data_IF_634696262699
#
_entry.id   IF_634696262699
#
_cell.length_a   1.000
_cell.length_b   1.000
_cell.length_c   1.000
_cell.angle_alpha   90.00
_cell.angle_beta   90.00
_cell.angle_gamma   90.00
#
_symmetry.space_group_name_H-M   'P 1'
#
loop_
_entity.id
_entity.type
_entity.pdbx_description
1 polymer ?
#
# COMPACT_ATOMS: atom_id res chain seq x y z
N UNK A 1 36.55 -4.88 -15.25
CA UNK A 1 34.81 -6.23 -15.08
C UNK A 1 34.12 -5.70 -13.44
N UNK A 2 35.29 -5.83 -12.30
CA UNK A 2 35.35 -5.61 -11.42
C UNK A 2 34.40 -4.47 -10.75
N UNK A 3 34.51 -3.58 -11.12
CA UNK A 3 33.44 -1.80 -10.95
C UNK A 3 32.44 -1.98 -11.67
N UNK A 4 31.91 -2.66 -12.40
CA UNK A 4 30.95 -2.80 -12.85
C UNK A 4 30.27 -3.83 -12.13
N UNK A 5 30.84 -4.59 -11.66
CA UNK A 5 30.10 -6.06 -10.89
C UNK A 5 29.79 -5.52 -9.48
N UNK A 6 30.18 -4.41 -8.83
CA UNK A 6 30.36 -3.44 -7.85
C UNK A 6 29.39 -2.60 -7.48
N UNK A 7 29.24 -1.99 -9.07
CA UNK A 7 28.18 -1.36 -8.94
C UNK A 7 26.62 -1.52 -9.11
N UNK A 8 26.71 -3.21 -9.91
CA UNK A 8 25.61 -3.64 -10.15
C UNK A 8 24.66 -3.83 -8.35
N UNK A 9 25.58 -4.33 -7.87
CA UNK A 9 25.48 -4.62 -6.25
C UNK A 9 25.14 -3.81 -5.52
N UNK A 10 25.35 -2.70 -5.71
CA UNK A 10 25.56 -1.32 -5.11
C UNK A 10 23.99 -1.33 -5.50
N UNK A 11 23.63 -1.40 -6.85
CA UNK A 11 22.13 -1.11 -7.10
C UNK A 11 21.08 -1.57 -7.20
N UNK A 12 21.82 -2.96 -6.63
CA UNK A 12 20.67 -4.21 -6.07
C UNK A 12 20.60 -3.99 -4.65
N UNK A 13 21.60 -3.54 -3.86
CA UNK A 13 21.07 -3.41 -2.61
C UNK A 13 20.25 -1.99 -2.60
N UNK A 14 20.68 -1.05 -3.24
CA UNK A 14 19.91 0.05 -2.89
C UNK A 14 18.40 -0.40 -3.37
N UNK A 15 18.10 -1.06 -4.49
CA UNK A 15 16.58 -1.36 -5.12
C UNK A 15 15.90 -2.22 -3.51
N UNK A 16 16.46 -3.39 -3.22
CA UNK A 16 15.98 -4.01 -2.03
C UNK A 16 15.98 -3.51 -0.86
N UNK A 17 16.44 -2.35 -0.47
CA UNK A 17 16.71 -1.30 0.13
C UNK A 17 15.19 -0.34 0.51
N UNK A 18 15.20 0.11 -0.68
CA UNK A 18 13.81 0.99 -1.40
C UNK A 18 12.61 0.27 -1.10
N UNK A 19 12.72 -1.14 -1.91
CA UNK A 19 11.67 -2.27 -1.57
C UNK A 19 10.92 -2.04 0.04
N UNK A 20 11.85 -2.43 0.89
CA UNK A 20 11.36 -2.23 2.61
C UNK A 20 10.86 -1.59 3.30
N UNK A 21 11.59 -0.18 2.59
CA UNK A 21 11.14 0.90 3.17
C UNK A 21 9.81 1.09 2.60
N UNK A 22 9.84 1.21 1.13
CA UNK A 22 8.10 1.21 0.82
C UNK A 22 7.03 -0.13 1.69
N UNK A 23 7.62 -0.89 2.09
CA UNK A 23 6.67 -2.20 2.81
C UNK A 23 6.29 -1.50 4.39
N UNK A 24 7.35 -1.09 4.81
CA UNK A 24 7.34 -0.44 6.21
C UNK A 24 6.18 0.83 6.32
N UNK A 25 6.28 2.04 5.20
CA UNK A 25 5.47 2.83 5.23
C UNK A 25 4.24 2.36 4.65
N UNK A 26 3.70 1.57 3.93
CA UNK A 26 2.35 0.95 3.33
C UNK A 26 1.83 0.52 4.89
N UNK A 27 2.82 -0.26 5.54
CA UNK A 27 1.95 -1.29 6.65
C UNK A 27 1.06 0.40 7.67
N UNK A 28 2.48 0.93 8.07
CA UNK A 28 2.01 2.14 9.30
C UNK A 28 0.77 2.81 8.40
N UNK A 29 0.61 2.95 7.05
CA UNK A 29 -0.11 3.82 6.48
C UNK A 29 -1.55 2.88 6.77
N UNK A 30 -1.34 1.83 6.26
CA UNK A 30 -2.40 0.65 6.81
C UNK A 30 -3.20 0.69 7.94
N UNK A 31 -1.84 0.70 8.78
CA UNK A 31 -2.42 0.65 10.23
C UNK A 31 -3.29 1.91 10.85
N UNK A 32 -2.87 3.06 10.07
CA UNK A 32 -2.78 4.66 10.41
C UNK A 32 -4.37 4.39 9.60
N UNK A 33 -5.17 3.92 8.58
CA UNK A 33 -6.13 3.38 7.83
C UNK A 33 -7.19 3.07 9.25
N UNK A 34 -6.94 2.28 9.30
CA UNK A 34 -7.64 1.33 10.09
C UNK A 34 -7.85 1.52 11.63
N UNK A 35 -6.94 2.12 12.28
CA UNK A 35 -6.75 2.53 13.46
C UNK A 35 -7.57 3.93 13.70
N UNK A 36 -7.71 4.61 12.80
CA UNK A 36 -8.33 6.20 12.63
C UNK A 36 -10.13 6.35 11.97
N UNK A 37 -10.50 5.22 11.98
CA UNK A 37 -11.87 5.11 11.29
C UNK A 37 -12.86 6.27 11.10
N UNK A 38 -12.00 7.09 10.29
CA UNK A 38 -12.53 8.74 9.97
C UNK A 38 -14.16 8.04 8.68
N UNK A 39 -14.64 9.33 8.48
CA UNK A 39 -15.50 9.85 7.51
C UNK A 39 -14.82 9.33 6.31
N UNK A 40 -13.78 9.70 5.85
CA UNK A 40 -12.68 8.98 4.83
C UNK A 40 -12.66 7.68 4.27
N UNK A 41 -13.29 6.67 5.06
CA UNK A 41 -13.47 5.15 5.10
C UNK A 41 -14.55 5.06 4.89
N UNK A 42 -15.36 5.56 5.20
CA UNK A 42 -16.83 5.30 5.43
C UNK A 42 -17.72 4.09 4.54
N UNK A 43 -17.05 4.45 3.23
CA UNK A 43 -17.44 4.03 2.24
C UNK A 43 -17.08 2.60 2.18
N UNK A 44 -16.26 2.28 2.44
CA UNK A 44 -15.86 0.57 2.40
C UNK A 44 -16.47 -0.18 3.62
N UNK A 45 -17.36 0.69 4.58
CA UNK A 45 -17.65 -0.09 5.49
C UNK A 45 -19.51 -0.03 5.57
N UNK A 46 -20.31 0.82 4.82
CA UNK A 46 -20.90 1.25 4.26
C UNK A 46 -21.94 -0.15 3.22
N UNK A 47 -20.51 -0.94 2.76
CA UNK A 47 -21.72 -2.06 1.51
C UNK A 47 -21.80 -1.81 0.39
N UNK A 48 -21.87 -0.31 0.08
CA UNK A 48 -22.64 0.08 -1.73
C UNK A 48 -22.28 -0.45 -2.49
N UNK A 49 -20.64 -0.24 -2.18
CA UNK A 49 -19.68 -0.38 -3.32
C UNK A 49 -18.90 -1.67 -3.19
N UNK A 50 -18.61 -2.47 -4.25
CA UNK A 50 -17.48 -3.83 -4.53
C UNK A 50 -16.36 -3.62 -4.27
N UNK A 51 -15.27 -4.27 -3.54
CA UNK A 51 -14.60 -4.24 -3.08
C UNK A 51 -13.02 -3.68 -4.06
N UNK A 52 -13.56 -3.64 -5.46
CA UNK A 52 -12.55 -3.02 -6.31
C UNK A 52 -12.54 -1.55 -6.35
N UNK A 53 -14.33 -1.15 -6.16
CA UNK A 53 -14.67 0.13 -6.33
C UNK A 53 -13.92 1.30 -5.63
N UNK A 54 -14.22 0.69 -4.05
CA UNK A 54 -13.68 0.40 -3.06
C UNK A 54 -12.19 1.02 -2.96
N UNK A 55 -11.24 -0.26 -3.58
CA UNK A 55 -9.89 -0.21 -3.82
C UNK A 55 -9.57 1.13 -4.60
N UNK A 56 -10.46 1.47 -6.11
CA UNK A 56 -10.07 2.58 -7.27
C UNK A 56 -10.10 3.55 -6.14
N UNK A 57 -11.11 4.05 -5.37
CA UNK A 57 -11.39 4.91 -5.04
C UNK A 57 -9.88 5.23 -3.89
N UNK A 58 -10.02 4.38 -2.87
CA UNK A 58 -8.57 4.56 -2.62
C UNK A 58 -7.50 5.08 -2.84
N UNK A 59 -7.20 3.97 -4.12
CA UNK A 59 -6.11 4.46 -4.51
C UNK A 59 -6.17 5.78 -5.38
N UNK A 60 -6.92 6.30 -6.17
CA UNK A 60 -7.20 7.44 -6.39
C UNK A 60 -6.77 8.63 -5.82
N UNK A 61 -7.24 8.77 -4.37
CA UNK A 61 -7.01 9.39 -3.03
C UNK A 61 -5.68 9.44 -2.51
N UNK A 62 -4.77 8.31 -2.59
CA UNK A 62 -3.91 8.01 -1.36
C UNK A 62 -2.82 7.85 -2.43
N UNK A 63 -2.68 6.77 -3.77
CA UNK A 63 -1.94 6.94 -4.80
C UNK A 63 -1.26 5.55 -4.12
N UNK A 64 -1.76 4.48 -3.54
CA UNK A 64 -0.62 3.78 -2.92
C UNK A 64 -0.57 2.45 -3.75
N UNK A 65 -1.30 2.47 -4.89
CA UNK A 65 -1.01 1.41 -5.82
C UNK A 65 -2.61 0.26 -5.75
N UNK A 66 -2.86 -0.72 -6.90
CA UNK A 66 -4.49 -0.74 -6.63
C UNK A 66 -4.18 -2.12 -5.25
N UNK A 67 -3.16 -2.99 -6.00
CA UNK A 67 -2.97 -4.19 -5.21
C UNK A 67 -3.07 -3.91 -3.37
N UNK A 68 -2.26 -2.74 -2.96
CA UNK A 68 -1.83 -2.15 -1.85
C UNK A 68 -3.81 -1.76 -1.54
N UNK A 69 -4.39 -1.08 -2.07
CA UNK A 69 -5.59 -0.78 -2.12
C UNK A 69 -6.43 -1.81 -2.08
N UNK A 70 -6.60 -2.90 -2.59
CA UNK A 70 -7.14 -4.12 -2.43
C UNK A 70 -7.40 -4.57 -1.38
N UNK A 71 -5.59 -4.85 -0.98
CA UNK A 71 -5.71 -5.57 0.25
C UNK A 71 -6.31 -4.66 2.07
N UNK A 72 -5.96 -3.60 1.79
CA UNK A 72 -6.52 -2.33 2.83
C UNK A 72 -7.98 -2.47 3.05
N UNK A 73 -8.79 -2.36 1.44
CA UNK A 73 -10.46 -2.89 1.56
C UNK A 73 -10.54 -4.36 1.84
N UNK A 74 -10.61 -4.93 1.66
CA UNK A 74 -10.65 -6.59 2.23
C UNK A 74 -10.40 -6.59 3.58
N UNK A 75 -9.16 -6.00 4.47
CA UNK A 75 -9.09 -5.86 5.39
C UNK A 75 -10.32 -5.52 6.61
N UNK A 76 -9.94 -4.28 6.17
CA UNK A 76 -11.47 -3.53 6.75
C UNK A 76 -12.63 -4.20 6.59
N UNK A 77 -13.27 -4.66 5.58
CA UNK A 77 -14.35 -5.31 4.97
C UNK A 77 -14.33 -6.77 5.80
N UNK A 78 -13.50 -7.35 6.28
CA UNK A 78 -13.38 -8.84 6.75
C UNK A 78 -13.05 -8.07 8.42
N UNK A 79 -12.97 -7.31 8.82
CA UNK A 79 -12.88 -7.27 10.05
C UNK A 79 -14.56 -6.44 11.05
#
# INVERSE_FOLDING_TARGET
>A
MDIQLVFILLLVSLCIFLLVRKNIITKKFTDFLINNKGPEIDFIESGDLSVLECAKILNKKYRIGIVNAYIIVCSIKAS
#
